data_IF_667535872087
#
_entry.id   IF_667535872087
#
_cell.length_a   1.000
_cell.length_b   1.000
_cell.length_c   1.000
_cell.angle_alpha   90.00
_cell.angle_beta   90.00
_cell.angle_gamma   90.00
#
_symmetry.space_group_name_H-M   'P 1'
#
loop_
_entity.id
_entity.type
_entity.pdbx_description
1 polymer ?
#
# COMPACT_ATOMS: atom_id res chain seq x y z
N UNK A 1 -27.73 1.71 -4.38
CA UNK A 1 -27.58 2.37 -5.25
C UNK A 1 -26.33 1.43 -5.65
N UNK A 2 -25.90 1.30 -7.07
CA UNK A 2 -24.93 0.87 -8.34
C UNK A 2 -23.81 1.48 -8.57
N UNK A 3 -22.26 0.52 -8.31
CA UNK A 3 -20.85 1.46 -8.36
C UNK A 3 -20.83 0.61 -9.73
N UNK A 4 -20.58 0.61 -10.81
CA UNK A 4 -19.92 0.31 -12.01
C UNK A 4 -18.97 0.84 -12.35
N UNK A 5 -17.31 -0.29 -12.08
CA UNK A 5 -16.22 0.73 -12.42
C UNK A 5 -15.48 -0.69 -13.75
N UNK A 6 -15.11 0.39 -14.04
CA UNK A 6 -14.48 -0.11 -15.46
C UNK A 6 -12.53 0.08 -15.40
N UNK A 7 -12.21 -0.97 -15.32
CA UNK A 7 -10.26 -0.83 -15.08
C UNK A 7 -10.05 -0.08 -16.89
N UNK A 8 -9.65 0.56 -16.70
CA UNK A 8 -9.15 1.03 -18.54
C UNK A 8 -7.76 0.50 -18.62
N UNK A 9 -7.24 -0.02 -18.09
CA UNK A 9 -6.01 -0.69 -18.53
C UNK A 9 -6.04 -2.05 -18.86
N UNK A 10 -6.56 -2.77 -18.16
CA UNK A 10 -7.47 -4.23 -18.61
C UNK A 10 -8.31 -3.91 -19.87
N UNK A 11 -8.95 -3.28 -20.26
CA UNK A 11 -10.35 -3.50 -21.24
C UNK A 11 -9.50 -3.00 -22.41
N UNK A 12 -9.43 -3.90 -23.41
CA UNK A 12 -9.35 -4.01 -24.67
C UNK A 12 -10.59 -4.36 -25.67
N UNK A 13 -10.94 -3.29 -25.86
CA UNK A 13 -12.22 -3.22 -26.74
C UNK A 13 -12.14 -3.80 -27.77
N UNK A 14 -11.26 -3.68 -29.12
CA UNK A 14 -10.43 -4.20 -30.09
C UNK A 14 -10.75 -5.74 -29.79
N UNK A 15 -9.90 -6.08 -29.25
CA UNK A 15 -9.34 -7.49 -28.78
C UNK A 15 -10.37 -8.57 -28.06
N UNK A 16 -11.65 -8.15 -27.67
CA UNK A 16 -12.82 -8.99 -27.05
C UNK A 16 -13.90 -8.97 -28.02
N UNK A 17 -13.90 -8.18 -28.84
CA UNK A 17 -15.07 -7.47 -30.11
C UNK A 17 -16.74 -7.30 -28.64
N UNK A 18 -16.36 -6.62 -27.72
CA UNK A 18 -17.17 -6.31 -26.82
C UNK A 18 -18.17 -7.17 -26.12
N UNK A 19 -17.90 -8.26 -25.85
CA UNK A 19 -19.23 -9.44 -25.04
C UNK A 19 -19.88 -8.42 -24.29
N UNK A 20 -19.39 -7.27 -23.36
CA UNK A 20 -20.04 -6.62 -22.03
C UNK A 20 -21.35 -5.79 -23.21
N UNK A 21 -21.77 -5.24 -24.22
CA UNK A 21 -22.13 -5.06 -24.63
C UNK A 21 -23.52 -6.15 -25.25
N UNK A 22 -23.12 -7.16 -26.00
CA UNK A 22 -23.38 -8.00 -27.22
C UNK A 22 -24.31 -8.81 -26.21
N UNK A 23 -24.31 -9.31 -24.68
CA UNK A 23 -24.40 -10.43 -23.93
C UNK A 23 -25.23 -9.53 -22.51
N UNK A 24 -25.30 -7.75 -22.86
CA UNK A 24 -25.85 -7.52 -22.05
C UNK A 24 -27.35 -7.57 -22.05
N UNK A 25 -28.58 -7.73 -21.10
CA UNK A 25 -29.73 -8.01 -21.19
C UNK A 25 -30.57 -6.33 -21.99
N UNK A 26 -30.06 -5.75 -20.95
CA UNK A 26 -31.07 -4.35 -21.11
C UNK A 26 -30.39 -3.56 -22.49
N UNK A 27 -29.10 -3.79 -23.31
CA UNK A 27 -28.45 -3.94 -24.14
C UNK A 27 -29.58 -4.13 -25.50
N UNK A 28 -30.02 -5.56 -25.22
CA UNK A 28 -30.84 -6.35 -26.16
C UNK A 28 -32.13 -5.98 -26.12
N UNK A 29 -32.80 -5.70 -24.89
CA UNK A 29 -34.25 -5.22 -25.08
C UNK A 29 -34.20 -3.71 -25.59
N UNK A 30 -33.21 -2.98 -25.90
CA UNK A 30 -32.96 -1.44 -26.69
C UNK A 30 -32.64 -0.66 -25.67
N UNK A 31 -32.23 -0.78 -24.47
CA UNK A 31 -31.94 0.30 -23.14
C UNK A 31 -30.33 0.51 -23.49
N UNK A 32 -29.82 1.98 -23.81
CA UNK A 32 -28.70 1.70 -23.46
C UNK A 32 -27.47 1.76 -22.00
N UNK A 33 -27.82 0.92 -21.64
CA UNK A 33 -26.95 0.34 -20.50
C UNK A 33 -26.02 0.78 -20.43
N UNK A 34 -25.00 -0.01 -21.56
CA UNK A 34 -23.77 0.37 -22.00
C UNK A 34 -23.51 0.86 -23.35
N UNK A 35 -22.82 1.79 -23.32
CA UNK A 35 -22.56 2.41 -24.68
C UNK A 35 -21.29 2.29 -24.52
N UNK A 36 -20.05 2.76 -26.23
CA UNK A 36 -19.05 3.20 -26.48
C UNK A 36 -18.69 4.56 -25.90
N UNK A 37 -17.58 5.03 -25.46
CA UNK A 37 -17.34 6.59 -25.32
C UNK A 37 -16.46 6.83 -26.51
N UNK A 38 -17.09 8.18 -27.25
CA UNK A 38 -16.43 7.94 -28.63
C UNK A 38 -14.91 8.62 -28.47
N UNK A 39 -14.22 9.40 -27.38
CA UNK A 39 -13.57 10.27 -27.15
C UNK A 39 -12.32 8.78 -26.99
N UNK A 40 -12.31 7.90 -25.88
CA UNK A 40 -11.66 7.31 -25.38
C UNK A 40 -11.92 5.68 -26.35
N UNK A 41 -13.32 5.39 -26.82
CA UNK A 41 -13.53 4.04 -27.61
C UNK A 41 -13.32 2.95 -26.89
N UNK A 42 -13.82 3.25 -25.86
CA UNK A 42 -13.80 2.34 -23.89
C UNK A 42 -15.34 2.47 -23.65
N UNK A 43 -16.06 0.56 -23.04
CA UNK A 43 -17.19 0.75 -23.08
C UNK A 43 -17.70 1.82 -21.55
N UNK A 44 -18.88 2.50 -21.59
CA UNK A 44 -19.56 3.09 -20.34
C UNK A 44 -20.54 2.20 -19.88
N UNK A 45 -20.73 2.05 -18.54
CA UNK A 45 -21.79 1.60 -18.20
C UNK A 45 -22.55 2.85 -17.43
N UNK A 46 -23.74 2.93 -17.68
CA UNK A 46 -24.95 3.78 -17.01
C UNK A 46 -25.20 2.94 -15.94
N UNK A 47 -24.84 3.93 -14.92
CA UNK A 47 -25.65 2.95 -13.73
C UNK A 47 -26.70 3.39 -13.05
N UNK A 48 -27.36 4.04 -13.72
CA UNK A 48 -29.03 4.06 -13.73
C UNK A 48 -29.72 2.95 -14.29
N UNK A 49 -29.43 2.90 -15.26
CA UNK A 49 -30.12 1.98 -16.39
C UNK A 49 -29.54 0.67 -16.33
N UNK A 50 -28.48 0.06 -15.83
CA UNK A 50 -27.85 -1.09 -15.82
C UNK A 50 -29.14 -1.74 -14.34
N UNK A 51 -29.06 -3.11 -14.40
CA UNK A 51 -29.59 -4.03 -13.44
C UNK A 51 -29.33 -4.77 -12.49
N UNK A 52 -27.74 -4.48 -12.96
CA UNK A 52 -26.51 -5.00 -11.60
C UNK A 52 -26.73 -6.79 -11.97
N UNK A 53 -27.36 -7.07 -13.07
CA UNK A 53 -27.18 -8.55 -13.45
C UNK A 53 -25.69 -9.30 -13.09
N UNK A 54 -24.56 -8.89 -12.91
CA UNK A 54 -23.65 -9.13 -13.47
C UNK A 54 -23.09 -10.25 -14.45
N UNK A 55 -24.07 -10.16 -15.73
CA UNK A 55 -23.62 -11.15 -16.92
C UNK A 55 -22.43 -10.35 -17.41
N UNK A 56 -21.88 -8.76 -18.04
CA UNK A 56 -20.81 -8.35 -18.52
C UNK A 56 -19.45 -8.25 -17.46
N UNK A 57 -19.62 -8.38 -16.05
CA UNK A 57 -18.73 -9.11 -15.44
C UNK A 57 -18.36 -10.46 -15.74
N UNK A 58 -18.84 -11.38 -15.82
CA UNK A 58 -18.73 -12.65 -15.97
C UNK A 58 -17.76 -12.57 -17.89
N UNK A 59 -18.52 -12.42 -18.75
CA UNK A 59 -18.52 -12.63 -19.92
C UNK A 59 -16.85 -11.39 -20.35
N UNK A 60 -16.73 -10.87 -19.26
CA UNK A 60 -15.39 -9.62 -20.09
C UNK A 60 -14.40 -10.70 -19.90
N UNK A 61 -13.48 -10.99 -21.03
CA UNK A 61 -12.34 -12.18 -20.52
C UNK A 61 -11.12 -11.76 -20.21
N UNK A 62 -11.13 -9.94 -19.82
CA UNK A 62 -9.89 -9.30 -19.23
C UNK A 62 -10.21 -9.07 -17.55
N UNK A 63 -11.80 -9.33 -16.96
CA UNK A 63 -12.15 -8.96 -16.06
C UNK A 63 -11.85 -7.28 -15.76
N UNK A 64 -12.14 -6.99 -16.73
CA UNK A 64 -12.07 -5.67 -16.33
C UNK A 64 -13.16 -4.78 -16.24
N UNK A 65 -14.22 -4.95 -15.84
CA UNK A 65 -15.45 -4.61 -15.53
C UNK A 65 -15.90 -5.61 -13.99
N UNK A 66 -16.67 -4.08 -12.50
CA UNK A 66 -16.66 -4.91 -11.88
C UNK A 66 -17.96 -3.96 -11.60
N UNK A 67 -18.95 -4.91 -10.94
CA UNK A 67 -20.63 -4.04 -10.98
C UNK A 67 -21.16 -4.48 -9.36
N UNK A 68 -21.20 -3.51 -8.40
CA UNK A 68 -21.38 -3.67 -7.17
C UNK A 68 -22.55 -2.62 -6.74
N UNK A 69 -23.65 -4.24 -5.54
CA UNK A 69 -24.50 -3.24 -5.04
C UNK A 69 -24.31 -2.73 -3.91
N UNK A 70 -24.50 -1.55 -3.75
CA UNK A 70 -24.70 -0.81 -2.23
C UNK A 70 -25.43 -0.45 -1.48
N UNK A 71 -25.62 -0.09 -0.33
CA UNK A 71 -26.94 0.25 0.40
C UNK A 71 -26.88 2.00 -0.25
N UNK A 72 -28.23 2.10 -0.50
CA UNK A 72 -28.62 3.92 -0.66
C UNK A 72 -28.38 4.90 -0.17
N UNK A 73 -27.94 4.21 1.23
CA UNK A 73 -27.37 5.54 2.87
C UNK A 73 -26.25 5.83 2.04
N UNK A 74 -25.22 5.08 1.66
CA UNK A 74 -23.70 5.38 0.94
C UNK A 74 -23.94 6.44 -0.26
N UNK A 75 -25.14 6.38 -0.44
CA UNK A 75 -25.01 7.41 -2.29
C UNK A 75 -24.81 8.71 -1.35
N UNK A 76 -25.43 9.39 -0.13
CA UNK A 76 -24.94 10.45 0.96
C UNK A 76 -23.34 10.82 1.47
N UNK A 77 -22.89 9.88 1.31
CA UNK A 77 -21.84 9.77 1.80
C UNK A 77 -20.22 9.81 0.75
N UNK A 78 -21.28 9.71 -0.51
CA UNK A 78 -19.76 9.91 -1.43
C UNK A 78 -19.30 11.27 -1.71
N UNK A 79 -17.95 10.65 -1.51
CA UNK A 79 -16.92 12.21 -1.31
C UNK A 79 -15.99 12.70 -2.67
N UNK A 80 -15.89 11.56 -3.46
CA UNK A 80 -14.61 11.67 -4.27
C UNK A 80 -15.22 10.40 -5.50
N UNK A 81 -15.12 11.24 -7.20
CA UNK A 81 -15.28 9.83 -7.91
C UNK A 81 -14.69 10.43 -8.57
N UNK A 82 -13.58 9.51 -9.67
CA UNK A 82 -12.52 9.33 -10.83
C UNK A 82 -12.57 8.99 -12.16
N UNK A 83 -14.32 10.20 -12.24
CA UNK A 83 -14.38 10.03 -13.85
C UNK A 83 -15.80 8.98 -13.84
N UNK A 84 -16.18 9.23 -14.66
CA UNK A 84 -17.24 8.00 -15.29
C UNK A 84 -17.25 6.66 -15.73
N UNK A 85 -17.87 5.71 -14.44
CA UNK A 85 -16.94 4.31 -14.33
C UNK A 85 -15.56 4.15 -13.68
N UNK A 86 -14.94 5.13 -12.81
CA UNK A 86 -14.18 5.18 -12.24
C UNK A 86 -14.03 5.08 -10.60
N UNK A 87 -13.26 4.50 -9.65
CA UNK A 87 -13.31 4.33 -8.28
C UNK A 87 -13.67 5.43 -7.52
N UNK A 88 -14.89 4.72 -6.18
CA UNK A 88 -15.48 5.68 -5.76
C UNK A 88 -14.92 6.11 -4.29
N UNK A 89 -14.51 6.81 -3.81
CA UNK A 89 -14.62 6.86 -2.15
C UNK A 89 -15.69 7.48 -1.41
N UNK A 90 -16.13 7.11 -0.36
CA UNK A 90 -17.00 7.36 0.51
C UNK A 90 -16.41 7.33 1.91
N UNK A 91 -16.97 8.39 2.50
CA UNK A 91 -16.50 9.19 3.88
C UNK A 91 -14.94 9.58 3.70
N UNK A 92 -14.67 10.42 4.54
CA UNK A 92 -12.66 10.64 4.62
C UNK A 92 -12.81 10.48 6.36
N UNK A 93 -11.31 10.24 6.67
CA UNK A 93 -11.10 9.97 8.01
C UNK A 93 -11.16 11.53 8.67
N UNK A 94 -11.40 11.65 10.11
CA UNK A 94 -11.83 13.00 10.65
C UNK A 94 -10.46 13.10 11.31
N UNK A 95 -9.93 14.41 10.94
CA UNK A 95 -8.32 14.63 11.60
C UNK A 95 -8.74 15.21 12.83
N UNK A 96 -8.00 14.64 13.86
CA UNK A 96 -8.44 15.08 15.10
C UNK A 96 -6.92 15.99 15.70
N UNK A 97 -7.19 17.29 16.18
CA UNK A 97 -6.38 18.08 17.40
C UNK A 97 -5.36 17.18 18.08
N UNK A 98 -4.18 17.19 18.06
CA UNK A 98 -3.11 16.72 19.19
C UNK A 98 -3.42 15.15 18.89
N UNK A 99 -3.92 14.88 18.11
CA UNK A 99 -4.21 13.15 18.15
C UNK A 99 -3.52 12.56 17.08
N UNK A 100 -2.87 11.22 16.85
CA UNK A 100 -2.53 10.62 15.92
C UNK A 100 -4.10 9.82 15.32
N UNK A 101 -4.22 10.02 14.29
CA UNK A 101 -5.83 9.05 13.57
C UNK A 101 -4.76 7.96 12.34
N UNK A 102 -4.62 6.88 12.93
CA UNK A 102 -4.50 5.62 12.04
C UNK A 102 -5.11 5.33 11.29
N UNK A 103 -4.61 5.05 9.88
CA UNK A 103 -5.58 4.16 8.65
C UNK A 103 -4.89 3.22 8.35
N UNK A 104 -6.08 1.43 8.51
CA UNK A 104 -5.79 0.83 7.69
C UNK A 104 -7.17 0.01 6.70
N UNK A 105 -6.43 -0.44 5.55
CA UNK A 105 -7.38 -1.36 4.80
C UNK A 105 -6.29 -1.98 3.93
N UNK A 106 -6.76 -2.33 3.00
CA UNK A 106 -6.39 -3.05 1.95
C UNK A 106 -5.90 -2.47 0.48
N UNK A 107 -4.99 -2.49 -0.14
CA UNK A 107 -4.12 -1.89 -0.74
C UNK A 107 -5.75 -1.59 -2.25
N UNK A 108 -5.78 -0.28 -2.81
CA UNK A 108 -6.75 -0.07 -3.56
C UNK A 108 -8.10 0.79 -2.82
N UNK A 109 -8.40 0.68 -1.42
CA UNK A 109 -9.35 1.09 -1.08
C UNK A 109 -9.41 2.61 -0.66
N UNK A 110 -8.46 2.55 -1.23
CA UNK A 110 -8.94 4.67 -1.29
C UNK A 110 -7.78 5.39 -0.27
N UNK A 111 -7.09 4.49 0.53
CA UNK A 111 -6.34 5.04 1.84
C UNK A 111 -5.73 6.99 1.03
N UNK A 112 -4.19 6.29 0.36
CA UNK A 112 -3.89 7.55 -0.65
C UNK A 112 -4.90 8.89 -1.16
N UNK A 113 -5.93 7.96 -1.86
CA UNK A 113 -6.79 9.16 -1.88
C UNK A 113 -7.74 10.17 -1.15
N UNK A 114 -8.09 9.61 -0.11
CA UNK A 114 -8.48 10.30 1.31
C UNK A 114 -7.11 11.09 1.49
N UNK A 115 -5.68 10.87 1.38
CA UNK A 115 -4.82 11.46 2.15
C UNK A 115 -4.76 12.82 1.20
N UNK A 116 -5.09 13.05 -0.49
CA UNK A 116 -4.83 13.71 -1.20
C UNK A 116 -5.79 14.46 -1.24
N UNK A 117 -6.75 14.10 -0.73
CA UNK A 117 -8.40 15.16 -0.59
C UNK A 117 -7.72 15.88 0.71
N UNK A 118 -6.76 15.44 1.43
CA UNK A 118 -6.96 16.16 2.76
C UNK A 118 -5.73 16.86 2.90
N UNK A 119 -4.38 16.63 1.97
CA UNK A 119 -3.71 17.65 2.08
C UNK A 119 -4.11 18.65 0.79
N UNK A 120 -5.16 18.48 -0.03
CA UNK A 120 -5.34 19.35 -0.90
C UNK A 120 -5.06 19.51 -2.44
N UNK A 121 -4.19 18.42 -2.43
CA UNK A 121 -3.72 18.10 -3.95
C UNK A 121 -4.68 17.67 -4.79
N UNK A 122 -5.96 17.08 -4.27
CA UNK A 122 -7.39 16.75 -5.09
C UNK A 122 -8.48 17.56 -4.11
N UNK A 123 -9.28 18.34 -4.91
CA UNK A 123 -10.55 18.81 -4.59
C UNK A 123 -11.35 17.79 -4.42
N UNK A 124 -12.44 17.39 -3.44
CA UNK A 124 -13.58 16.46 -3.12
C UNK A 124 -14.63 16.70 -4.76
N UNK A 125 -15.17 16.15 -5.53
CA UNK A 125 -15.85 16.22 -6.11
C UNK A 125 -17.65 15.81 -5.94
N UNK A 126 -17.62 15.23 -4.94
CA UNK A 126 -18.88 14.69 -4.01
C UNK A 126 -19.68 13.82 -5.54
N UNK A 127 -19.17 13.19 -6.00
CA UNK A 127 -19.66 12.19 -7.62
C UNK A 127 -19.57 13.05 -8.63
N UNK A 128 -19.81 14.65 -8.42
CA UNK A 128 -19.81 14.84 -9.55
C UNK A 128 -18.60 15.33 -10.72
N UNK A 129 -18.79 14.98 -11.91
CA UNK A 129 -17.67 14.82 -12.60
C UNK A 129 -17.25 16.04 -13.39
N UNK A 130 -18.62 16.29 -14.65
CA UNK A 130 -18.58 17.30 -15.35
C UNK A 130 -18.55 18.82 -14.27
N UNK A 131 -19.21 18.98 -13.73
CA UNK A 131 -19.51 20.34 -12.78
C UNK A 131 -19.49 19.70 -11.35
N UNK A 132 -18.00 20.19 -11.36
CA UNK A 132 -17.30 19.63 -9.46
C UNK A 132 -17.86 20.91 -8.63
N UNK A 133 -17.71 20.82 -7.26
CA UNK A 133 -18.43 21.86 -6.84
C UNK A 133 -17.56 23.10 -6.32
N UNK A 134 -17.95 23.81 -5.76
CA UNK A 134 -16.82 24.73 -5.36
C UNK A 134 -16.66 24.36 -3.70
N UNK A 135 -16.28 25.41 -2.91
CA UNK A 135 -15.62 24.94 -1.73
C UNK A 135 -16.71 25.41 -0.34
N UNK A 136 -18.13 26.38 -0.80
CA UNK A 136 -19.03 26.91 0.06
C UNK A 136 -20.10 25.53 -0.21
N UNK A 137 -19.51 24.77 -1.67
CA UNK A 137 -20.55 23.18 -1.62
C UNK A 137 -20.24 22.30 -1.07
N UNK A 138 -18.99 22.48 -0.71
CA UNK A 138 -17.76 21.09 -0.30
C UNK A 138 -18.38 21.45 1.22
N UNK A 139 -18.09 22.65 1.64
CA UNK A 139 -17.86 22.96 3.37
C UNK A 139 -19.74 22.52 3.56
N UNK A 140 -20.74 23.16 3.44
CA UNK A 140 -21.90 22.92 2.99
C UNK A 140 -22.28 21.58 3.16
N UNK A 141 -22.03 20.58 2.06
CA UNK A 141 -21.64 19.06 2.65
C UNK A 141 -21.62 18.15 4.15
N UNK A 142 -19.98 18.68 4.43
CA UNK A 142 -19.60 18.55 5.56
C UNK A 142 -20.19 19.25 6.87
N UNK A 143 -21.02 19.93 6.64
CA UNK A 143 -21.85 20.74 7.88
C UNK A 143 -22.70 20.05 9.13
N UNK A 144 -22.05 20.34 10.18
CA UNK A 144 -22.27 19.74 11.22
C UNK A 144 -21.03 18.39 12.02
N UNK A 145 -19.81 18.68 11.10
CA UNK A 145 -18.89 17.48 11.17
C UNK A 145 -17.76 18.40 11.82
N UNK A 146 -16.79 17.74 11.94
CA UNK A 146 -15.38 18.23 12.08
C UNK A 146 -14.83 18.39 11.13
N UNK A 147 -14.77 17.47 9.82
CA UNK A 147 -14.61 17.86 8.56
C UNK A 147 -14.94 19.65 7.87
N UNK A 148 -16.18 20.07 8.47
CA UNK A 148 -16.71 21.13 7.71
C UNK A 148 -15.48 22.34 7.93
N UNK A 149 -15.41 22.49 9.68
CA UNK A 149 -14.21 23.44 10.24
C UNK A 149 -12.74 22.88 9.15
N UNK A 150 -12.48 21.92 8.57
CA UNK A 150 -10.81 21.93 8.24
C UNK A 150 -11.10 22.10 6.89
N UNK A 151 -12.21 22.23 5.65
CA UNK A 151 -12.37 22.32 4.50
C UNK A 151 -12.43 23.80 4.77
N UNK A 152 -13.20 24.96 5.45
CA UNK A 152 -13.40 26.15 5.94
C UNK A 152 -12.07 26.98 6.19
N UNK A 153 -11.02 25.89 6.80
CA UNK A 153 -9.76 26.48 6.83
C UNK A 153 -8.89 26.64 5.66
N UNK A 154 -9.02 24.83 4.84
CA UNK A 154 -8.19 25.00 3.47
C UNK A 154 -8.61 26.17 2.93
N UNK A 155 -9.62 26.36 2.62
CA UNK A 155 -10.08 26.93 1.53
C UNK A 155 -9.85 28.67 1.45
N UNK A 156 -9.98 28.57 3.32
CA UNK A 156 -9.55 29.82 3.30
C UNK A 156 -7.92 30.24 3.68
N UNK A 157 -7.01 29.24 2.58
CA UNK A 157 -6.00 28.89 3.11
C UNK A 157 -4.89 29.43 4.84
N UNK A 158 -5.79 29.18 5.85
CA UNK A 158 -5.39 29.28 7.04
C UNK A 158 -5.09 27.82 7.67
N UNK A 159 -5.41 26.57 6.89
CA UNK A 159 -4.79 25.81 7.37
C UNK A 159 -3.29 24.96 6.28
N UNK A 160 -2.06 25.07 7.06
CA UNK A 160 -0.80 24.29 6.23
C UNK A 160 -0.95 22.73 6.29
N UNK A 161 -1.06 21.78 5.66
CA UNK A 161 -0.91 20.59 5.52
C UNK A 161 0.56 20.26 4.86
N UNK A 162 1.04 19.30 5.37
CA UNK A 162 2.58 18.21 4.56
C UNK A 162 2.03 17.37 4.70
N UNK A 163 2.48 16.33 3.80
CA UNK A 163 2.21 15.23 3.18
C UNK A 163 3.19 14.77 2.89
N UNK A 164 3.85 13.73 3.28
CA UNK A 164 4.66 12.44 3.23
C UNK A 164 3.93 11.88 1.91
N UNK A 165 4.25 11.29 0.68
CA UNK A 165 3.68 10.41 -0.27
C UNK A 165 3.91 9.01 0.18
N UNK A 166 3.29 8.36 -0.05
CA UNK A 166 3.80 6.61 -0.25
C UNK A 166 5.09 6.26 -1.49
N UNK A 167 5.02 6.76 -2.16
CA UNK A 167 6.24 6.58 -3.45
C UNK A 167 7.29 7.56 -3.22
N UNK A 168 8.22 7.10 -1.81
CA UNK A 168 9.64 8.27 -2.21
C UNK A 168 10.21 7.93 -3.10
N UNK A 169 10.37 7.11 -3.94
CA UNK A 169 11.16 6.21 -5.33
C UNK A 169 11.54 7.30 -5.97
N UNK A 170 10.54 8.44 -6.50
CA UNK A 170 10.41 10.04 -6.92
C UNK A 170 11.16 10.61 -6.71
N UNK A 171 11.29 10.82 -5.40
CA UNK A 171 11.87 12.25 -4.98
C UNK A 171 13.24 12.35 -5.43
N UNK A 172 14.27 11.58 -5.84
CA UNK A 172 15.64 11.94 -6.35
C UNK A 172 15.28 12.55 -8.08
N UNK A 173 13.96 12.47 -7.96
CA UNK A 173 13.77 12.72 -9.40
C UNK A 173 13.15 14.49 -9.30
N UNK A 174 12.62 14.18 -8.42
CA UNK A 174 12.47 15.83 -8.27
C UNK A 174 12.77 16.65 -7.35
N UNK A 175 14.02 16.48 -6.29
CA UNK A 175 14.59 17.05 -5.81
C UNK A 175 16.16 16.85 -5.89
N UNK A 176 17.04 17.33 -6.33
CA UNK A 176 18.60 17.46 -6.47
C UNK A 176 19.20 17.76 -5.21
N UNK A 177 20.59 17.17 -4.75
CA UNK A 177 21.52 18.10 -4.13
C UNK A 177 21.72 17.07 -2.96
N UNK A 178 22.76 17.95 -1.75
CA UNK A 178 23.16 16.91 -1.03
C UNK A 178 21.81 17.23 0.38
N UNK A 179 21.88 15.92 0.90
CA UNK A 179 20.67 15.64 2.08
C UNK A 179 20.75 16.89 3.46
N UNK A 180 21.87 16.84 3.73
CA UNK A 180 22.03 17.75 5.07
C UNK A 180 21.49 19.20 4.60
N UNK A 181 22.12 19.91 2.95
CA UNK A 181 21.84 21.03 2.24
C UNK A 181 20.20 21.08 2.42
N UNK A 182 19.66 20.16 1.76
CA UNK A 182 18.34 20.06 1.46
C UNK A 182 17.17 19.67 2.60
N UNK A 183 17.71 19.18 3.74
CA UNK A 183 17.14 19.10 5.00
C UNK A 183 16.85 20.50 5.87
N UNK A 184 18.06 20.96 5.70
CA UNK A 184 18.44 23.14 6.30
C UNK A 184 17.63 23.59 5.64
N UNK A 185 17.28 23.57 4.00
CA UNK A 185 16.76 24.57 3.61
C UNK A 185 14.83 24.65 3.75
N UNK A 186 14.35 23.20 4.16
CA UNK A 186 13.28 23.06 4.17
C UNK A 186 12.54 23.08 5.80
N UNK A 187 13.39 23.56 6.49
CA UNK A 187 13.74 23.10 8.38
C UNK A 187 12.44 25.04 8.67
N UNK A 188 11.49 24.84 8.91
CA UNK A 188 10.75 25.82 9.11
C UNK A 188 10.95 25.97 10.68
N UNK A 189 11.13 24.84 11.31
CA UNK A 189 11.25 24.68 12.82
C UNK A 189 12.29 24.80 13.62
N UNK A 190 13.48 25.07 12.73
CA UNK A 190 14.78 24.29 13.88
C UNK A 190 15.04 23.30 14.36
N UNK A 191 14.70 22.65 14.09
CA UNK A 191 14.85 20.96 14.85
C UNK A 191 14.95 20.18 13.75
N UNK A 192 16.09 20.38 12.82
CA UNK A 192 16.67 19.28 11.58
C UNK A 192 17.58 18.63 12.21
N UNK A 193 18.56 19.11 13.16
CA UNK A 193 19.70 18.68 13.94
C UNK A 193 19.12 17.18 14.69
N UNK A 194 18.37 17.95 15.67
CA UNK A 194 17.53 16.81 16.77
C UNK A 194 16.66 15.75 15.60
N UNK A 195 16.20 16.21 14.81
CA UNK A 195 15.53 15.30 13.51
C UNK A 195 16.99 13.98 12.80
N UNK A 196 17.59 14.80 12.47
CA UNK A 196 18.95 13.84 12.15
C UNK A 196 19.70 12.88 12.91
N UNK A 197 19.73 13.31 14.30
CA UNK A 197 19.52 12.47 15.53
C UNK A 197 19.29 11.37 15.74
N UNK A 198 17.68 11.38 16.10
CA UNK A 198 16.31 10.59 16.53
C UNK A 198 16.94 9.49 15.52
N UNK A 199 16.61 10.17 13.47
CA UNK A 199 16.27 8.92 12.61
C UNK A 199 17.88 8.34 12.57
N UNK A 200 19.03 8.89 13.06
CA UNK A 200 20.40 8.81 12.75
C UNK A 200 20.75 8.82 10.64
N UNK A 201 20.43 9.89 10.94
CA UNK A 201 20.97 10.27 9.56
C UNK A 201 22.39 10.89 9.29
N UNK A 202 23.09 11.11 10.40
CA UNK A 202 24.40 11.49 10.22
C UNK A 202 25.15 10.78 9.22
N UNK A 203 25.12 9.30 8.78
CA UNK A 203 25.76 8.51 7.76
C UNK A 203 25.31 9.18 6.75
N UNK A 204 24.33 9.74 6.31
CA UNK A 204 23.76 10.29 4.61
C UNK A 204 23.62 11.87 4.30
N UNK A 205 23.85 11.92 5.46
CA UNK A 205 23.85 13.81 5.47
C UNK A 205 24.51 14.87 4.82
N UNK A 206 25.80 14.16 4.45
CA UNK A 206 26.68 14.68 3.23
C UNK A 206 26.87 13.90 1.63
N UNK A 207 25.76 13.24 1.81
CA UNK A 207 25.68 11.99 0.57
C UNK A 207 24.32 12.27 -0.40
N UNK A 208 24.38 11.83 -1.51
CA UNK A 208 23.55 12.68 -2.69
C UNK A 208 22.28 12.03 -2.40
N UNK A 209 21.05 12.68 -2.99
CA UNK A 209 19.61 11.78 -2.65
C UNK A 209 19.50 10.87 -3.22
N UNK A 210 20.65 10.66 -5.07
CA UNK A 210 20.30 9.49 -5.94
C UNK A 210 21.11 8.37 -5.38
N UNK A 211 21.75 8.22 -4.01
CA UNK A 211 22.57 7.34 -4.34
C UNK A 211 22.30 6.66 -3.17
N UNK A 212 21.04 6.87 -2.39
CA UNK A 212 20.72 6.33 -0.90
C UNK A 212 19.52 5.17 -1.01
N UNK A 213 19.98 4.01 -0.47
CA UNK A 213 18.88 3.07 -0.10
C UNK A 213 17.42 3.60 -0.26
N UNK A 214 16.39 2.08 -0.20
CA UNK A 214 14.91 3.25 0.02
C UNK A 214 14.99 3.24 1.80
N UNK A 215 15.03 2.78 2.86
CA UNK A 215 15.38 3.21 4.07
C UNK A 215 15.87 4.25 4.74
N UNK A 216 16.83 4.61 3.86
CA UNK A 216 17.50 5.85 3.95
C UNK A 216 16.91 7.02 3.59
N UNK A 217 16.40 6.75 2.17
CA UNK A 217 15.49 8.11 1.75
C UNK A 217 13.67 7.86 2.45
N UNK A 218 13.40 7.15 2.66
CA UNK A 218 11.88 7.25 3.86
C UNK A 218 12.67 8.33 5.44
N UNK A 219 13.61 7.78 5.88
CA UNK A 219 14.07 8.58 6.72
C UNK A 219 14.10 9.88 6.31
N UNK A 220 14.69 10.02 5.55
CA UNK A 220 14.92 11.77 4.31
C UNK A 220 13.82 12.24 4.43
N UNK A 221 12.77 11.19 3.90
CA UNK A 221 11.39 12.25 3.48
C UNK A 221 10.60 12.54 4.90
N UNK A 222 10.35 11.70 5.79
CA UNK A 222 10.35 12.10 7.12
C UNK A 222 10.84 13.23 8.06
N UNK A 223 11.91 13.24 8.01
CA UNK A 223 12.71 14.18 8.97
C UNK A 223 12.51 15.48 7.42
N UNK A 224 12.05 15.76 6.48
CA UNK A 224 11.84 16.65 5.20
C UNK A 224 10.34 17.40 6.04
N UNK A 225 9.26 16.39 5.66
CA UNK A 225 8.11 16.85 6.54
C UNK A 225 7.88 17.31 7.44
N UNK A 226 8.46 16.48 8.68
CA UNK A 226 8.58 16.94 10.35
C UNK A 226 9.03 18.23 10.10
N UNK A 227 10.03 18.77 9.35
CA UNK A 227 10.80 20.17 9.39
C UNK A 227 9.96 21.12 9.43
N UNK A 228 8.99 20.99 8.24
CA UNK A 228 8.02 21.98 7.61
C UNK A 228 6.87 22.29 9.17
N UNK A 229 6.76 23.75 9.37
CA UNK A 229 5.90 24.05 10.27
C UNK A 229 4.43 23.99 9.52
N UNK A 230 3.21 23.07 10.00
CA UNK A 230 2.35 22.28 9.62
C UNK A 230 1.37 22.86 10.79
N UNK A 231 -0.16 23.19 10.35
CA UNK A 231 -1.16 21.98 11.34
C UNK A 231 -1.60 20.49 11.14
N UNK A 232 -1.18 20.49 10.24
CA UNK A 232 -1.89 19.04 10.04
C UNK A 232 -0.35 18.17 9.37
N UNK A 233 0.17 16.85 9.73
CA UNK A 233 0.97 15.78 9.20
C UNK A 233 0.48 14.79 8.94
N UNK A 234 0.23 14.77 7.34
CA UNK A 234 0.16 13.43 6.96
C UNK A 234 1.14 12.44 6.58
N UNK A 235 1.27 11.12 7.05
CA UNK A 235 2.15 10.37 6.01
C UNK A 235 2.01 8.87 5.69
N UNK A 236 2.14 9.04 4.59
CA UNK A 236 1.25 7.43 3.56
C UNK A 236 2.37 6.39 3.52
N UNK A 237 2.30 5.31 4.79
CA UNK A 237 3.35 4.31 4.59
C UNK A 237 4.97 4.55 5.17
N UNK A 238 4.98 5.19 6.60
CA UNK A 238 6.15 5.90 6.93
C UNK A 238 7.04 4.25 7.45
N UNK A 239 6.68 3.18 7.45
CA UNK A 239 7.73 1.97 8.02
C UNK A 239 8.04 1.20 6.68
N UNK A 240 7.75 1.43 5.43
CA UNK A 240 8.46 0.72 4.24
C UNK A 240 9.95 0.91 4.21
N UNK A 241 10.60 0.12 3.64
CA UNK A 241 11.75 0.09 3.58
C UNK A 241 12.37 -0.32 4.70
N UNK A 242 12.20 0.01 6.20
CA UNK A 242 12.52 -0.24 7.31
C UNK A 242 12.48 -1.49 8.39
N UNK A 243 13.85 -1.17 9.04
CA UNK A 243 13.52 -2.44 9.33
C UNK A 243 12.88 -2.45 11.09
N UNK A 244 12.85 -3.34 11.72
CA UNK A 244 12.43 -3.34 13.07
C UNK A 244 12.84 -2.15 14.04
N UNK A 245 13.98 -1.99 14.46
CA UNK A 245 14.53 -1.28 15.09
C UNK A 245 14.82 0.19 14.32
N UNK A 246 14.41 0.09 12.95
CA UNK A 246 14.33 1.95 12.36
C UNK A 246 12.71 2.36 12.29
N UNK A 247 11.98 1.36 12.12
CA UNK A 247 10.43 1.57 12.27
C UNK A 247 10.16 2.22 14.08
N UNK A 248 10.54 1.43 14.92
CA UNK A 248 10.56 1.80 16.22
C UNK A 248 10.99 3.10 16.23
N UNK A 249 12.01 3.24 16.09
CA UNK A 249 12.88 5.22 15.90
C UNK A 249 11.78 5.85 14.89
N UNK A 250 11.21 5.60 14.15
CA UNK A 250 10.35 6.54 13.16
C UNK A 250 9.35 6.73 14.13
N UNK A 251 8.55 5.86 14.48
CA UNK A 251 7.18 6.01 15.31
C UNK A 251 7.08 6.95 16.47
N UNK A 252 8.84 6.78 17.13
CA UNK A 252 8.60 7.67 18.60
C UNK A 252 8.65 9.26 18.15
N UNK A 253 9.38 8.99 16.59
CA UNK A 253 9.51 10.88 16.11
C UNK A 253 8.68 10.74 15.70
N UNK A 254 7.72 10.44 14.72
CA UNK A 254 5.97 10.88 14.33
C UNK A 254 5.60 11.28 15.66
N UNK A 255 5.27 10.16 16.88
CA UNK A 255 4.63 10.45 17.96
C UNK A 255 4.98 11.32 18.61
N UNK A 256 6.23 12.18 18.59
CA UNK A 256 6.34 13.28 19.25
C UNK A 256 5.85 14.73 18.91
N UNK A 257 5.20 14.82 17.29
CA UNK A 257 4.37 15.76 16.83
C UNK A 257 3.18 16.12 17.79
N UNK A 258 2.80 15.24 18.23
CA UNK A 258 1.35 15.82 18.92
C UNK A 258 1.53 16.51 20.20
N UNK A 259 2.65 16.50 20.92
CA UNK A 259 3.18 17.46 21.83
C UNK A 259 3.17 18.69 22.21
N UNK A 260 2.43 19.08 20.52
CA UNK A 260 2.36 20.60 20.01
C UNK A 260 1.22 20.92 19.73
N UNK A 261 0.09 20.17 19.76
CA UNK A 261 -1.08 20.07 19.25
C UNK A 261 -1.63 20.17 17.53
N UNK A 262 -0.93 19.57 16.95
CA UNK A 262 -0.42 18.93 15.92
C UNK A 262 -1.32 17.83 15.63
N UNK A 263 -1.71 18.08 14.40
CA UNK A 263 -2.57 17.01 13.82
C UNK A 263 -1.86 16.12 12.95
N UNK A 264 -1.77 14.47 13.41
CA UNK A 264 -1.92 13.72 12.47
C UNK A 264 -2.34 12.69 12.02
N UNK A 265 -2.14 12.30 10.83
CA UNK A 265 -2.64 11.31 9.97
C UNK A 265 -1.82 10.11 9.75
N UNK A 266 -1.70 8.77 9.72
CA UNK A 266 -0.70 7.77 9.58
C UNK A 266 -1.48 6.84 8.25
N UNK A 267 -1.47 6.46 7.23
CA UNK A 267 -1.92 5.15 6.62
C UNK A 267 -0.39 4.40 6.95
N UNK A 268 -0.68 2.98 7.84
CA UNK A 268 -0.18 1.79 7.66
C UNK A 268 -0.66 0.94 7.32
N UNK A 269 0.01 -0.31 7.34
CA UNK A 269 0.38 -1.74 7.41
C UNK A 269 0.69 -2.71 8.19
N UNK A 270 1.75 -2.08 8.79
CA UNK A 270 2.27 -2.86 10.12
C UNK A 270 0.96 -2.72 11.26
N UNK A 271 0.89 -3.69 12.11
CA UNK A 271 -0.71 -3.63 13.21
C UNK A 271 0.53 -2.99 14.18
N UNK A 272 1.79 -3.80 14.52
CA UNK A 272 2.36 -2.76 15.30
C UNK A 272 2.96 -1.57 15.29
N UNK A 273 3.28 -1.16 14.35
CA UNK A 273 3.20 0.21 14.23
C UNK A 273 2.12 1.08 15.10
N UNK A 274 1.15 0.83 13.83
CA UNK A 274 -0.51 1.43 13.99
C UNK A 274 -0.64 1.41 15.69
N UNK A 275 -0.88 0.30 16.19
CA UNK A 275 -0.65 0.32 17.68
C UNK A 275 0.21 1.14 18.54
N UNK A 276 0.98 1.10 18.22
CA UNK A 276 2.23 2.22 18.77
C UNK A 276 2.03 3.53 18.53
N UNK A 277 1.98 3.94 17.34
CA UNK A 277 1.91 5.60 16.48
C UNK A 277 0.43 5.90 16.84
N UNK A 278 -1.01 5.22 16.87
CA UNK A 278 -2.47 5.48 16.68
C UNK A 278 -2.99 5.89 18.11
N UNK A 279 -4.01 7.08 18.43
CA UNK A 279 -4.76 7.24 19.48
C UNK A 279 -6.03 6.90 18.80
N UNK A 280 -6.28 6.37 17.64
CA UNK A 280 -7.93 6.43 17.12
C UNK A 280 -7.56 5.76 15.94
N UNK A 281 -8.17 4.47 15.51
CA UNK A 281 -8.14 3.80 13.84
C UNK A 281 -9.47 3.90 13.71
N UNK A 282 -8.87 4.08 11.85
CA UNK A 282 -10.21 4.05 11.28
C UNK A 282 -10.19 2.94 9.72
N UNK A 283 -11.04 2.13 9.55
CA UNK A 283 -10.63 1.04 9.01
C UNK A 283 -11.34 1.29 7.67
N UNK A 284 -10.28 1.40 6.32
CA UNK A 284 -10.65 1.13 4.81
C UNK A 284 -11.16 0.08 4.59
N UNK A 285 -12.77 -0.47 4.31
CA UNK A 285 -13.37 -1.37 3.84
C UNK A 285 -13.81 -0.90 2.36
N UNK A 286 -14.13 -2.11 1.42
CA UNK A 286 -14.65 -2.09 -0.02
C UNK A 286 -13.92 -2.99 -1.00
N UNK A 287 -14.28 -2.91 -2.57
CA UNK A 287 -13.41 -3.86 -3.34
C UNK A 287 -12.46 -3.00 -3.91
N UNK A 288 -11.39 -3.27 -4.17
CA UNK A 288 -9.63 -2.62 -4.12
C UNK A 288 -10.15 -2.28 -6.22
N UNK A 289 -9.93 -0.69 -6.13
CA UNK A 289 -9.87 -0.44 -7.30
C UNK A 289 -11.29 -0.13 -7.71
N UNK A 290 -12.45 -0.45 -7.20
CA UNK A 290 -13.91 -0.19 -7.35
C UNK A 290 -14.51 1.02 -6.40
N UNK A 291 -14.21 0.65 -5.15
CA UNK A 291 -14.95 1.75 -4.26
C UNK A 291 -13.79 1.18 -2.93
N UNK A 292 -14.23 2.39 -1.74
CA UNK A 292 -13.26 2.23 -0.75
C UNK A 292 -14.48 3.01 0.38
N UNK A 293 -14.77 2.87 1.74
CA UNK A 293 -15.74 3.08 2.27
C UNK A 293 -14.65 3.49 3.70
N UNK A 294 -14.86 4.42 4.36
CA UNK A 294 -13.83 4.72 5.39
C UNK A 294 -14.84 4.36 6.72
N UNK A 295 -14.60 3.58 7.89
CA UNK A 295 -15.43 3.42 8.98
C UNK A 295 -14.99 4.82 9.96
N UNK A 296 -16.47 4.69 11.10
CA UNK A 296 -15.93 5.45 11.56
C UNK A 296 -14.64 5.21 12.89
N UNK A 297 -14.50 6.19 13.75
CA UNK A 297 -13.11 6.17 14.17
C UNK A 297 -13.30 5.34 15.31
N UNK A 298 -12.62 4.25 15.65
CA UNK A 298 -12.44 3.30 16.17
C UNK A 298 -11.28 3.41 17.56
N UNK A 299 -11.51 3.37 19.02
CA UNK A 299 -10.15 3.01 19.53
C UNK A 299 -8.95 1.61 19.15
N UNK A 300 -7.84 1.84 18.93
CA UNK A 300 -6.78 1.46 18.63
C UNK A 300 -6.95 -0.18 18.28
N UNK A 301 -7.12 -0.78 19.69
CA UNK A 301 -6.93 -1.86 19.96
C UNK A 301 -8.85 -2.65 19.37
N UNK A 302 -9.86 -2.16 19.35
CA UNK A 302 -10.69 -2.05 18.82
C UNK A 302 -10.77 -2.16 16.83
N UNK A 303 -10.03 -1.33 16.61
CA UNK A 303 -9.98 -1.19 14.72
C UNK A 303 -9.16 -2.23 14.66
N UNK A 304 -7.99 -2.56 15.21
CA UNK A 304 -7.47 -3.46 15.12
C UNK A 304 -7.72 -4.85 15.00
N UNK A 305 -8.71 -5.71 15.81
CA UNK A 305 -9.63 -6.19 16.23
C UNK A 305 -10.53 -6.77 14.92
N UNK A 306 -11.17 -5.25 14.42
CA UNK A 306 -12.46 -5.25 13.47
C UNK A 306 -12.18 -5.79 12.24
N UNK A 307 -10.27 -5.35 12.63
CA UNK A 307 -9.54 -5.04 10.89
C UNK A 307 -9.38 -6.80 10.85
N UNK A 308 -8.67 -7.65 11.84
CA UNK A 308 -8.83 -8.44 11.80
C UNK A 308 -9.38 -9.82 11.33
N UNK A 309 -11.01 -9.84 12.31
CA UNK A 309 -11.83 -10.37 12.34
C UNK A 309 -12.93 -10.16 11.01
N UNK A 310 -12.69 -9.11 10.16
CA UNK A 310 -13.27 -8.79 9.01
C UNK A 310 -14.63 -8.35 9.10
N UNK A 311 -15.19 -8.39 10.23
CA UNK A 311 -16.85 -7.50 10.74
C UNK A 311 -16.72 -6.18 10.91
N UNK A 312 -17.44 -5.13 10.88
CA UNK A 312 -17.90 -4.11 11.58
C UNK A 312 -18.99 -3.90 11.87
N UNK A 313 -18.78 -3.98 13.22
CA UNK A 313 -20.42 -4.48 14.24
C UNK A 313 -21.32 -3.13 14.36
N UNK A 314 -20.45 -2.39 13.85
CA UNK A 314 -21.52 -1.11 14.43
C UNK A 314 -22.15 -0.06 13.13
N UNK A 315 -21.80 -0.84 11.96
CA UNK A 315 -22.38 -0.80 10.41
C UNK A 315 -22.90 -2.20 10.18
N UNK A 316 -22.68 -3.14 10.92
CA UNK A 316 -23.07 -4.21 10.47
C UNK A 316 -22.65 -4.76 9.03
N UNK A 317 -21.60 -4.79 9.13
CA UNK A 317 -20.63 -5.13 7.32
C UNK A 317 -19.57 -6.17 7.73
N UNK A 318 -19.90 -6.81 6.52
CA UNK A 318 -19.16 -8.40 6.20
C UNK A 318 -18.11 -7.43 5.46
N UNK A 319 -16.97 -7.15 5.49
CA UNK A 319 -16.16 -6.57 4.44
C UNK A 319 -14.54 -7.77 4.15
N UNK A 320 -14.62 -8.95 4.89
CA UNK A 320 -13.55 -10.15 4.73
C UNK A 320 -14.80 -11.42 5.04
N UNK A 321 -14.71 -12.50 4.07
CA UNK A 321 -15.47 -13.55 4.53
C UNK A 321 -14.52 -14.12 5.79
N UNK A 322 -13.29 -14.40 5.70
CA UNK A 322 -12.18 -15.21 6.59
C UNK A 322 -11.86 -14.01 7.72
N UNK A 323 -12.06 -14.65 9.02
CA UNK A 323 -10.71 -13.79 9.63
C UNK A 323 -9.04 -13.84 9.73
N UNK A 324 -8.20 -13.23 10.02
CA UNK A 324 -6.67 -13.27 10.37
C UNK A 324 -6.38 -13.84 11.24
N UNK A 325 -5.94 -15.46 11.64
CA UNK A 325 -5.92 -15.36 12.52
C UNK A 325 -4.28 -15.88 12.61
N UNK A 326 -3.28 -16.11 13.95
CA UNK A 326 -2.43 -16.08 13.75
C UNK A 326 -2.04 -17.50 14.83
N UNK A 327 -1.21 -18.00 14.54
CA UNK A 327 -1.08 -19.68 14.98
C UNK A 327 0.04 -19.41 15.92
N UNK A 328 0.02 -19.69 17.47
CA UNK A 328 0.61 -18.97 18.29
C UNK A 328 1.65 -20.56 18.59
N UNK A 329 1.54 -21.74 18.25
CA UNK A 329 2.37 -22.12 17.90
C UNK A 329 2.37 -22.73 16.14
N UNK A 330 3.62 -22.93 15.38
CA UNK A 330 3.11 -23.11 13.99
C UNK A 330 2.06 -24.92 14.45
N UNK A 331 2.10 -25.45 13.32
CA UNK A 331 1.70 -26.79 13.79
C UNK A 331 3.05 -27.42 14.16
N UNK A 332 2.24 -28.54 14.79
CA UNK A 332 3.23 -29.68 14.83
C UNK A 332 3.50 -30.14 13.40
N UNK A 333 4.95 -30.65 13.19
CA UNK A 333 5.49 -30.86 11.89
C UNK A 333 4.83 -32.08 12.63
N UNK A 334 3.65 -32.44 11.82
CA UNK A 334 3.44 -34.39 11.40
C UNK A 334 4.86 -34.45 11.56
N UNK A 335 5.45 -35.91 11.95
CA UNK A 335 6.77 -35.96 12.49
C UNK A 335 7.05 -37.58 10.63
N UNK A 336 6.68 -36.44 9.51
CA UNK A 336 7.36 -37.02 8.55
C UNK A 336 8.87 -36.74 8.58
N UNK A 337 9.32 -38.14 9.30
CA UNK A 337 10.34 -38.14 9.79
C UNK A 337 11.58 -37.87 8.89
N UNK A 338 12.02 -36.46 9.01
CA UNK A 338 13.17 -35.89 8.34
C UNK A 338 13.89 -34.86 9.61
N UNK A 339 14.54 -35.36 10.50
CA UNK A 339 15.97 -34.93 11.27
C UNK A 339 16.97 -34.82 10.02
N UNK A 340 16.65 -35.58 8.84
CA UNK A 340 18.10 -35.36 7.87
C UNK A 340 18.34 -33.73 7.41
N UNK A 341 19.46 -33.90 7.63
CA UNK A 341 20.11 -32.07 7.01
C UNK A 341 20.34 -32.06 5.73
N UNK A 342 19.55 -31.44 5.48
CA UNK A 342 19.35 -31.02 3.65
C UNK A 342 20.35 -29.98 3.40
N UNK A 343 20.84 -29.47 4.01
CA UNK A 343 22.02 -28.22 3.95
C UNK A 343 22.91 -28.17 5.20
N UNK A 344 24.50 -28.65 4.98
CA UNK A 344 25.10 -27.75 6.00
C UNK A 344 26.06 -27.37 5.40
N UNK A 345 26.79 -26.00 6.54
CA UNK A 345 27.51 -25.07 5.98
C UNK A 345 28.19 -24.32 6.91
N UNK A 346 29.52 -24.53 6.49
CA UNK A 346 30.29 -24.11 7.90
C UNK A 346 30.83 -22.39 7.95
N UNK A 347 31.70 -22.30 8.77
CA UNK A 347 31.93 -20.40 8.44
C UNK A 347 32.37 -20.28 7.26
N UNK A 348 31.78 -19.24 6.97
CA UNK A 348 32.07 -18.83 5.84
C UNK A 348 32.64 -17.28 6.18
N UNK A 349 33.43 -15.83 5.74
CA UNK A 349 33.61 -15.14 5.55
C UNK A 349 33.30 -14.30 4.15
N UNK A 350 32.69 -13.00 4.03
CA UNK A 350 32.15 -11.93 2.96
C UNK A 350 33.14 -10.93 3.56
N UNK A 351 34.44 -9.86 2.53
CA UNK A 351 34.83 -9.05 2.87
C UNK A 351 34.60 -8.02 1.67
N UNK A 352 34.17 -7.31 2.15
CA UNK A 352 33.64 -6.01 1.15
C UNK A 352 34.71 -4.58 1.67
N UNK A 353 34.36 -3.68 1.09
CA UNK A 353 34.91 -2.03 1.44
C UNK A 353 34.12 -2.02 2.55
N UNK A 354 34.49 -1.63 3.97
CA UNK A 354 33.86 -1.03 5.02
C UNK A 354 33.19 -2.42 5.32
N UNK A 355 32.98 -3.32 4.86
CA UNK A 355 31.78 -4.25 5.29
C UNK A 355 32.19 -5.71 5.36
N UNK A 356 32.55 -6.15 6.89
CA UNK A 356 32.16 -7.91 7.03
C UNK A 356 31.33 -8.58 7.41
N UNK A 357 30.89 -9.39 7.08
CA UNK A 357 29.73 -10.65 7.45
C UNK A 357 30.84 -12.04 7.74
N UNK A 358 30.59 -12.29 9.01
CA UNK A 358 31.47 -13.65 9.46
C UNK A 358 29.99 -14.24 9.79
N UNK A 359 29.57 -15.37 9.21
CA UNK A 359 28.77 -16.61 9.15
C UNK A 359 29.37 -17.88 10.29
N UNK A 360 29.20 -17.94 11.54
CA UNK A 360 29.80 -19.16 12.08
C UNK A 360 29.68 -20.65 11.55
N UNK A 361 28.38 -20.89 10.63
CA UNK A 361 28.04 -22.40 10.15
C UNK A 361 26.78 -22.56 10.73
N UNK A 362 25.71 -23.95 10.19
CA UNK A 362 24.53 -24.22 10.51
C UNK A 362 24.35 -25.21 9.63
N UNK A 363 23.23 -25.72 10.27
CA UNK A 363 22.14 -26.63 9.52
C UNK A 363 20.90 -26.25 9.43
N UNK A 364 20.45 -26.95 8.46
CA UNK A 364 18.86 -26.44 7.76
C UNK A 364 18.92 -28.25 7.64
N UNK A 365 17.16 -28.63 8.26
CA UNK A 365 16.66 -29.81 8.01
C UNK A 365 15.71 -29.43 6.85
N UNK A 366 15.25 -30.63 6.55
CA UNK A 366 13.68 -30.79 5.66
C UNK A 366 12.20 -30.32 5.96
N UNK A 367 11.88 -29.54 5.00
CA UNK A 367 10.20 -28.89 5.90
C UNK A 367 10.65 -27.73 6.86
N UNK A 368 11.49 -27.45 7.33
CA UNK A 368 11.72 -25.94 8.55
C UNK A 368 11.87 -25.13 7.29
N UNK A 369 10.64 -24.07 7.91
CA UNK A 369 11.08 -22.18 7.28
C UNK A 369 11.67 -21.75 8.23
N UNK A 370 12.74 -21.07 8.10
CA UNK A 370 14.04 -19.83 8.23
C UNK A 370 13.45 -18.89 8.19
N UNK A 371 13.10 -18.24 9.21
CA UNK A 371 13.15 -16.90 9.51
C UNK A 371 14.80 -15.89 10.00
N UNK A 372 15.34 -14.93 8.73
CA UNK A 372 16.20 -14.49 8.82
C UNK A 372 15.79 -13.16 9.16
N UNK A 373 16.41 -12.43 10.13
CA UNK A 373 16.03 -11.50 10.92
C UNK A 373 16.97 -10.41 11.11
N UNK A 374 17.24 -9.34 11.02
CA UNK A 374 18.40 -8.11 11.62
C UNK A 374 18.31 -6.68 10.93
N UNK A 375 19.00 -5.84 11.24
CA UNK A 375 19.34 -4.27 10.51
C UNK A 375 19.31 -4.55 9.19
N UNK A 376 18.87 -3.25 8.61
CA UNK A 376 19.59 -3.31 7.20
C UNK A 376 21.19 -3.10 7.04
N UNK A 377 21.70 -3.75 6.16
CA UNK A 377 22.74 -3.17 5.96
C UNK A 377 23.81 -4.53 6.99
N UNK A 378 23.28 -5.35 7.85
CA UNK A 378 24.11 -6.38 8.35
C UNK A 378 24.49 -7.61 7.90
N UNK A 379 23.78 -7.72 6.25
CA UNK A 379 24.41 -8.91 5.62
C UNK A 379 23.53 -10.33 5.22
N UNK A 380 22.28 -9.72 5.52
CA UNK A 380 20.87 -10.81 5.63
C UNK A 380 20.77 -11.23 3.77
N UNK A 381 21.54 -10.36 2.94
CA UNK A 381 20.83 -10.85 1.65
C UNK A 381 22.24 -10.97 0.69
N UNK A 382 23.56 -10.58 1.54
CA UNK A 382 24.50 -11.96 0.89
C UNK A 382 24.93 -13.11 1.56
N UNK A 383 24.21 -13.00 2.70
CA UNK A 383 24.00 -14.37 3.04
C UNK A 383 23.21 -15.46 2.49
N UNK A 384 22.27 -15.24 2.05
CA UNK A 384 20.94 -15.43 1.16
C UNK A 384 22.14 -16.11 0.03
N UNK A 385 22.35 -15.07 -1.04
CA UNK A 385 23.08 -15.00 -1.97
C UNK A 385 24.54 -15.89 -2.05
N UNK A 386 24.78 -16.00 -0.93
CA UNK A 386 25.68 -17.22 -1.02
C UNK A 386 25.37 -18.38 0.01
N UNK A 387 24.47 -18.60 0.28
CA UNK A 387 23.46 -19.76 0.74
C UNK A 387 23.40 -20.45 -1.26
N UNK A 388 22.90 -19.00 -1.57
CA UNK A 388 22.44 -19.72 -3.24
C UNK A 388 23.41 -19.97 -3.87
N UNK A 389 24.76 -19.58 -3.71
CA UNK A 389 25.37 -20.14 -5.11
C UNK A 389 26.05 -18.95 -5.74
N UNK A 390 25.30 -17.74 -5.61
CA UNK A 390 25.69 -16.57 -6.34
C UNK A 390 26.53 -15.96 -5.90
N UNK A 391 27.45 -15.85 -4.89
CA UNK A 391 28.32 -15.03 -4.04
C UNK A 391 29.29 -16.08 -3.61
N UNK A 392 30.52 -16.24 -3.94
CA UNK A 392 31.14 -16.73 -3.39
C UNK A 392 31.92 -15.94 -1.94
N UNK A 393 32.28 -16.78 -1.11
CA UNK A 393 32.57 -16.91 0.13
C UNK A 393 34.58 -16.28 0.13
N UNK A 394 35.16 -15.04 0.71
CA UNK A 394 36.79 -15.09 0.54
C UNK A 394 37.15 -15.95 1.58
N UNK A 395 36.27 -16.43 2.55
CA UNK A 395 37.18 -17.70 3.54
C UNK A 395 35.90 -18.44 3.92
N UNK A 396 36.37 -19.78 3.45
CA UNK A 396 34.99 -20.95 3.95
C UNK A 396 34.60 -21.60 2.47
N UNK A 397 34.61 -22.54 2.94
CA UNK A 397 33.82 -23.90 1.74
C UNK A 397 32.36 -23.06 1.74
N UNK A 398 32.02 -22.78 0.61
CA UNK A 398 30.15 -22.70 0.31
C UNK A 398 29.70 -24.20 0.42
N UNK A 399 28.44 -24.27 0.96
CA UNK A 399 27.61 -25.18 1.11
C UNK A 399 27.90 -26.59 -0.11
N UNK A 400 27.98 -27.80 0.19
CA UNK A 400 28.56 -29.03 -0.31
C UNK A 400 27.52 -29.73 -1.39
N UNK A 401 26.33 -29.03 -1.87
CA UNK A 401 25.44 -29.76 -2.24
C UNK A 401 24.88 -28.68 -3.47
N UNK A 402 24.66 -30.04 -5.06
CA UNK A 402 24.11 -29.65 -5.72
C UNK A 402 22.23 -29.38 -5.48
N UNK A 403 22.26 -28.66 -4.63
CA UNK A 403 20.54 -28.48 -4.75
C UNK A 403 19.86 -27.04 -5.28
N UNK A 404 18.86 -27.31 -6.18
CA UNK A 404 18.00 -27.09 -7.18
C UNK A 404 17.28 -25.62 -6.12
N UNK A 405 18.38 -24.46 -6.28
CA UNK A 405 17.78 -23.14 -5.61
C UNK A 405 16.83 -22.42 -6.19
N UNK A 406 15.96 -21.71 -6.11
CA UNK A 406 14.81 -20.74 -6.32
C UNK A 406 15.45 -19.80 -5.69
N UNK A 407 15.55 -18.81 -6.33
CA UNK A 407 16.08 -16.95 -5.59
C UNK A 407 15.25 -15.98 -6.09
N UNK A 408 14.77 -15.35 -5.18
CA UNK A 408 13.76 -14.12 -5.35
C UNK A 408 14.57 -12.92 -4.96
N UNK A 409 14.71 -11.88 -5.64
CA UNK A 409 15.62 -11.17 -5.46
C UNK A 409 15.10 -10.32 -5.10
N UNK A 410 16.04 -9.30 -4.06
CA UNK A 410 15.48 -8.22 -3.07
C UNK A 410 14.57 -7.01 -3.99
N UNK A 411 15.55 -6.79 -4.81
CA UNK A 411 14.80 -5.61 -5.64
C UNK A 411 14.50 -6.31 -6.81
N UNK A 412 13.27 -5.96 -7.83
CA UNK A 412 12.81 -6.55 -8.53
C UNK A 412 12.76 -5.62 -10.07
N UNK A 413 13.47 -5.49 -10.94
CA UNK A 413 13.59 -4.88 -11.88
C UNK A 413 12.80 -6.06 -13.12
N UNK A 414 12.14 -5.40 -13.91
CA UNK A 414 11.28 -5.97 -14.98
C UNK A 414 12.32 -6.09 -15.96
N UNK A 415 12.76 -7.45 -16.30
CA UNK A 415 14.03 -7.56 -17.29
C UNK A 415 13.26 -8.40 -18.39
N UNK A 416 12.08 -8.66 -18.58
CA UNK A 416 12.04 -9.78 -19.38
C UNK A 416 10.79 -8.93 -20.76
N UNK A 417 11.11 -8.81 -21.64
CA UNK A 417 10.37 -8.60 -22.44
C UNK A 417 9.10 -10.06 -23.34
N UNK A 418 8.14 -9.38 -22.40
CA UNK A 418 7.31 -9.93 -22.84
C UNK A 418 6.02 -10.26 -21.74
N UNK A 419 4.56 -10.80 -22.01
CA UNK A 419 3.67 -10.96 -20.93
C UNK A 419 4.27 -11.73 -19.78
N UNK A 420 3.44 -11.44 -18.67
CA UNK A 420 3.43 -12.45 -17.31
C UNK A 420 3.66 -13.79 -17.44
N UNK A 421 1.90 -13.81 -18.39
CA UNK A 421 1.34 -15.66 -18.91
C UNK A 421 3.02 -16.22 -19.26
N UNK A 422 3.53 -15.27 -20.60
CA UNK A 422 5.18 -16.04 -21.26
C UNK A 422 5.94 -16.05 -20.40
N UNK A 423 6.36 -15.20 -19.55
CA UNK A 423 7.30 -15.43 -18.27
C UNK A 423 6.94 -17.09 -17.14
N UNK A 424 5.81 -16.82 -17.04
CA UNK A 424 5.53 -18.15 -15.66
C UNK A 424 5.11 -19.09 -16.73
N UNK A 425 4.84 -19.48 -17.83
CA UNK A 425 5.01 -20.44 -18.80
C UNK A 425 6.44 -20.59 -19.28
N UNK A 426 7.19 -19.99 -19.59
CA UNK A 426 8.44 -20.49 -19.59
C UNK A 426 9.15 -21.03 -18.49
N UNK A 427 9.08 -20.52 -17.14
CA UNK A 427 9.61 -21.00 -15.99
C UNK A 427 9.13 -22.38 -16.03
N UNK A 428 7.60 -22.35 -15.24
CA UNK A 428 6.96 -23.45 -14.93
C UNK A 428 6.87 -24.69 -16.17
N UNK A 429 7.33 -24.65 -17.69
CA UNK A 429 7.34 -25.37 -18.45
C UNK A 429 6.12 -26.61 -18.64
N UNK A 430 6.56 -27.57 -18.88
CA UNK A 430 4.99 -29.07 -18.67
C UNK A 430 3.87 -28.90 -17.43
N UNK A 431 4.59 -27.73 -16.24
CA UNK A 431 3.79 -27.78 -15.06
C UNK A 431 2.91 -26.76 -14.89
N UNK A 432 3.07 -26.08 -16.11
CA UNK A 432 1.96 -24.81 -16.58
C UNK A 432 -0.04 -25.38 -16.68
N UNK A 433 0.37 -26.53 -17.06
CA UNK A 433 -0.96 -27.04 -17.42
C UNK A 433 -1.60 -28.02 -16.66
N UNK A 434 -0.82 -28.07 -15.73
CA UNK A 434 -1.34 -29.08 -13.95
C UNK A 434 -2.14 -28.25 -13.31
N UNK A 435 -3.57 -29.05 -13.09
CA UNK A 435 -4.46 -28.56 -12.54
C UNK A 435 -3.84 -28.03 -10.79
N UNK A 436 -2.69 -28.36 -10.45
CA UNK A 436 -2.08 -27.86 -9.36
C UNK A 436 -1.93 -26.20 -9.81
N UNK A 437 -0.60 -26.51 -11.01
CA UNK A 437 -0.33 -25.11 -11.26
C UNK A 437 -1.79 -23.56 -11.43
N UNK A 438 -2.55 -24.23 -12.18
CA UNK A 438 -3.90 -23.42 -12.27
C UNK A 438 -3.97 -22.87 -11.00
N UNK A 439 -4.83 -24.35 -9.89
CA UNK A 439 -5.28 -23.67 -8.43
C UNK A 439 -4.84 -22.65 -7.99
N UNK A 440 -3.07 -22.85 -7.78
CA UNK A 440 -1.99 -22.18 -6.79
C UNK A 440 -1.75 -20.91 -7.15
N UNK A 441 -1.39 -20.84 -8.26
CA UNK A 441 -0.74 -20.08 -9.19
C UNK A 441 -1.40 -18.93 -9.80
N UNK A 442 -2.37 -19.47 -10.93
CA UNK A 442 -3.37 -18.60 -11.44
C UNK A 442 -4.91 -17.65 -11.50
N UNK A 443 -4.85 -18.68 -10.34
CA UNK A 443 -6.02 -17.92 -9.56
C UNK A 443 -6.45 -16.41 -9.13
#
# INVERSE_FOLDING_TARGET
MRVAVLNKDRCKPKDCGLPCIKFCPMVRTGVAAIYIDEETGKPVISEKLCTGCGICVKKCPFAAISIVNLPEKLKEDLVHRYGENGFELFRLPVPKIGKITGLIGPNGAGKTTALRILSGEIKPNLGRIDKPPEWDEIITYFRGSELQLYFERMANQKLRVVHKPQNITKLPKVAKGVVGELLKKVDERGIIDELSEKLGLGMVWDRKLSVLSGGELQKVAIAAVMARDADVYLFDEPSSYLDVKERIKVAKTIRSLIKKNKTVIVVEHDLAMLDYLSDFVCVFYGEPGVYGVVSHPHGVREGINIYLDGFLPDENIRFRDEPVRFKLHPAPIEKLGTEAVLLEFNKMVKSYNGFKLIIEGGKIHYGEIIGILGPNGIGKTTFVKMLAGIIKPDEGTPPQRELKISYKPQYITPDYDGTVGMLLRQIAKDKFGTSLYKSQIIQ
#
